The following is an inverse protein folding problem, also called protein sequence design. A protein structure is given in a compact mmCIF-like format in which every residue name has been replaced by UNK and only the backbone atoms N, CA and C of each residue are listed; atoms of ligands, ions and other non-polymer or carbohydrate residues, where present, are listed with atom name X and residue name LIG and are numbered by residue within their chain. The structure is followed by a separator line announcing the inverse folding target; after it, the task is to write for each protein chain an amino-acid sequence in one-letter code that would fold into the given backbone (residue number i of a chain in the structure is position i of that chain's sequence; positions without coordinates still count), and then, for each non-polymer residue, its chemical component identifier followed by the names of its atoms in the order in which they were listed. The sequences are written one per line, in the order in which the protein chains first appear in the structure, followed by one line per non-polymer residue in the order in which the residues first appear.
data_IF_044761776181
#
_entry.id   IF_044761776181
#
_cell.length_a   1.000
_cell.length_b   1.000
_cell.length_c   1.000
_cell.angle_alpha   90.00
_cell.angle_beta   90.00
_cell.angle_gamma   90.00
#
_symmetry.space_group_name_H-M   'P 1'
#
loop_
_entity.id
_entity.type
_entity.pdbx_description
1 polymer ?
#
# COMPACT_ATOMS: atom_id res chain seq x y z
N UNK A 1 -2.02 -0.08 2.13
CA UNK A 1 -1.25 1.03 1.96
C UNK A 1 -1.52 2.11 3.20
N UNK A 2 -0.86 2.87 3.77
CA UNK A 2 -1.08 3.38 5.07
C UNK A 2 -0.24 5.02 4.74
N UNK A 3 -1.00 6.21 4.77
CA UNK A 3 -0.53 7.55 4.28
C UNK A 3 0.08 7.97 6.04
N UNK A 4 1.43 8.19 6.16
CA UNK A 4 1.66 8.45 7.34
C UNK A 4 2.10 10.18 7.38
N UNK A 5 2.31 10.50 8.35
CA UNK A 5 2.57 12.15 9.05
C UNK A 5 3.61 12.98 8.02
N UNK A 6 4.52 12.45 7.55
CA UNK A 6 5.61 12.96 6.88
C UNK A 6 5.17 13.19 5.39
N UNK A 7 3.57 12.44 4.91
CA UNK A 7 2.85 12.25 3.50
C UNK A 7 3.75 11.24 2.93
N UNK A 8 4.60 10.46 3.58
CA UNK A 8 4.79 8.89 3.43
C UNK A 8 3.71 8.02 3.39
N UNK A 9 3.92 7.00 1.86
CA UNK A 9 3.42 5.90 1.57
C UNK A 9 4.02 4.71 2.33
N UNK A 10 3.11 4.14 3.70
CA UNK A 10 3.87 2.72 4.14
C UNK A 10 2.89 1.56 3.68
N UNK A 11 3.93 0.52 3.09
CA UNK A 11 3.00 -0.29 2.72
C UNK A 11 3.45 -1.89 3.67
N UNK A 12 2.29 -2.67 4.06
CA UNK A 12 2.45 -3.47 4.84
C UNK A 12 1.30 -4.28 4.28
N UNK A 13 1.28 -5.91 4.99
CA UNK A 13 0.45 -6.85 4.92
C UNK A 13 -0.27 -7.05 6.16
N UNK A 14 -1.98 -7.09 6.26
CA UNK A 14 -2.47 -7.68 7.90
C UNK A 14 -3.47 -8.84 7.47
N UNK A 15 -3.59 -9.87 8.10
CA UNK A 15 -4.85 -10.39 7.60
C UNK A 15 -6.20 -9.89 9.02
N UNK A 16 -5.98 -8.44 9.39
CA UNK A 16 -7.05 -8.01 10.25
C UNK A 16 -6.47 -6.19 10.19
N UNK A 17 -6.89 -5.89 9.02
CA UNK A 17 -6.39 -4.02 8.71
C UNK A 17 -6.90 -2.99 9.83
N UNK A 18 -7.66 -3.51 10.65
CA UNK A 18 -8.51 -2.52 11.30
C UNK A 18 -7.37 -2.32 12.64
N UNK A 19 -7.22 -3.71 12.98
CA UNK A 19 -6.60 -3.71 14.60
C UNK A 19 -5.27 -3.71 14.36
N UNK A 20 -4.35 -3.76 12.87
CA UNK A 20 -2.82 -3.34 12.70
C UNK A 20 -3.13 -2.07 12.76
N UNK A 21 -3.92 -1.33 11.76
CA UNK A 21 -3.84 0.28 11.95
C UNK A 21 -4.12 0.82 13.14
N UNK A 22 -4.99 0.39 14.20
CA UNK A 22 -5.25 0.88 15.45
C UNK A 22 -3.81 0.58 16.45
N UNK A 23 -3.00 -0.19 15.99
CA UNK A 23 -1.68 -0.62 16.50
C UNK A 23 -0.59 0.52 15.86
N UNK A 24 -1.05 0.79 15.07
CA UNK A 24 -0.06 1.80 14.25
C UNK A 24 0.10 3.05 14.93
N UNK A 25 -1.24 3.56 15.27
CA UNK A 25 -2.20 4.63 15.55
C UNK A 25 -1.54 4.98 16.76
N UNK A 26 -1.48 3.90 17.65
CA UNK A 26 -0.89 3.47 19.15
C UNK A 26 0.55 3.91 19.31
N UNK A 27 0.96 3.58 18.09
CA UNK A 27 2.35 3.93 18.67
C UNK A 27 3.56 2.67 19.15
N UNK A 28 2.69 1.62 18.78
CA UNK A 28 2.88 0.39 18.82
C UNK A 28 3.24 -0.92 17.59
N UNK A 29 3.33 -0.24 16.40
CA UNK A 29 3.52 -0.48 15.32
C UNK A 29 5.12 -0.75 14.52
N UNK A 30 5.18 -0.89 13.56
CA UNK A 30 6.58 -0.93 13.52
C UNK A 30 7.18 0.10 13.10
N UNK A 31 8.71 0.13 13.70
CA UNK A 31 9.28 1.46 13.93
C UNK A 31 8.94 2.82 12.96
N UNK A 32 9.19 2.74 11.72
CA UNK A 32 9.15 4.07 10.62
C UNK A 32 7.49 3.96 11.38
N UNK A 33 6.56 3.57 11.36
CA UNK A 33 5.25 4.36 12.10
C UNK A 33 4.92 4.85 13.17
N UNK A 34 6.24 3.78 14.23
CA UNK A 34 6.53 4.88 15.16
C UNK A 34 6.56 6.34 15.46
N UNK A 35 7.87 6.49 14.37
CA UNK A 35 7.97 8.21 14.55
C UNK A 35 7.42 8.71 13.20
N UNK A 36 6.89 8.22 12.48
CA UNK A 36 5.65 8.40 11.41
C UNK A 36 4.13 8.19 12.07
N UNK A 37 3.50 8.39 12.47
CA UNK A 37 2.18 7.63 12.61
C UNK A 37 1.68 8.11 11.46
N UNK A 38 0.52 6.62 11.33
CA UNK A 38 -0.44 7.17 9.81
C UNK A 38 -1.50 7.88 10.09
N UNK A 39 -1.81 8.75 9.59
CA UNK A 39 -3.27 9.61 9.21
C UNK A 39 -4.08 9.00 8.89
N UNK A 40 -4.39 8.02 7.89
CA UNK A 40 -5.17 7.44 7.07
C UNK A 40 -5.09 6.23 6.40
N UNK A 41 -5.86 5.06 6.47
CA UNK A 41 -5.51 3.89 5.57
C UNK A 41 -5.67 4.56 3.96
N UNK A 42 -4.80 4.77 2.91
CA UNK A 42 -4.76 5.00 1.95
C UNK A 42 -5.87 4.32 0.59
N UNK A 43 -5.22 2.77 0.82
CA UNK A 43 -5.44 1.73 -0.17
C UNK A 43 -5.53 0.56 0.70
N UNK A 44 -6.68 -0.72 0.48
CA UNK A 44 -6.49 -1.57 0.82
C UNK A 44 -7.32 -2.76 -0.37
N UNK A 45 -6.26 -3.73 -0.01
CA UNK A 45 -6.21 -4.76 -1.55
C UNK A 45 -6.62 -6.14 -0.84
N UNK A 46 -7.63 -7.32 -0.77
CA UNK A 46 -7.34 -8.17 -0.52
C UNK A 46 -6.42 -9.19 -1.22
N UNK A 47 -5.79 -10.48 -0.68
CA UNK A 47 -5.69 -11.50 -1.44
C UNK A 47 -5.66 -12.50 -1.26
N UNK A 48 -5.74 -14.02 -2.23
CA UNK A 48 -6.17 -15.02 -1.77
C UNK A 48 -5.37 -15.51 -0.31
N UNK A 49 -4.18 -15.51 -0.55
CA UNK A 49 -3.22 -15.90 0.55
C UNK A 49 -2.04 -15.47 0.41
N UNK A 50 -1.18 -15.27 1.59
CA UNK A 50 -0.30 -14.67 2.17
C UNK A 50 0.92 -14.64 1.37
N UNK A 51 1.29 -15.75 0.32
CA UNK A 51 1.95 -15.61 -0.43
C UNK A 51 2.14 -14.55 -1.89
N UNK A 52 0.94 -14.63 -2.30
CA UNK A 52 0.56 -13.57 -2.89
C UNK A 52 0.59 -12.30 -2.29
N UNK A 53 0.07 -12.24 -1.31
CA UNK A 53 0.08 -10.85 -0.38
C UNK A 53 2.04 -10.31 -0.23
N UNK A 54 2.55 -11.21 0.15
CA UNK A 54 3.68 -10.68 0.39
C UNK A 54 4.38 -10.64 -1.11
N UNK A 55 4.13 -11.22 -1.83
CA UNK A 55 4.80 -10.96 -3.42
C UNK A 55 4.19 -9.66 -3.83
N UNK A 56 3.20 -9.54 -3.86
CA UNK A 56 2.65 -7.44 -4.07
C UNK A 56 2.96 -6.79 -3.37
N UNK A 57 3.26 -7.16 -1.56
CA UNK A 57 3.94 -6.27 -0.98
C UNK A 57 5.42 -5.54 -1.38
N UNK A 58 6.11 -6.82 -1.85
CA UNK A 58 7.57 -6.52 -2.18
C UNK A 58 7.65 -5.83 -3.19
N UNK A 59 6.33 -6.24 -4.18
CA UNK A 59 6.60 -5.40 -5.69
C UNK A 59 6.01 -4.10 -5.47
N UNK A 60 5.21 -3.48 -4.51
CA UNK A 60 4.79 -2.09 -4.10
C UNK A 60 5.80 -1.37 -3.34
N UNK A 61 6.75 -2.08 -2.58
CA UNK A 61 7.61 -1.57 -1.52
C UNK A 61 8.73 -0.83 -2.63
N UNK A 62 8.65 -1.44 -3.69
CA UNK A 62 9.98 -0.76 -4.82
C UNK A 62 9.44 -0.06 -5.69
N UNK A 63 8.33 0.22 -5.73
CA UNK A 63 7.68 1.67 -6.90
C UNK A 63 8.26 2.91 -6.28
N UNK A 64 8.15 3.82 -6.91
CA UNK A 64 8.46 5.28 -6.94
C UNK A 64 7.38 5.85 -5.75
N UNK A 65 7.51 6.94 -5.04
CA UNK A 65 6.53 7.62 -4.54
C UNK A 65 5.79 8.20 -5.39
N UNK A 66 6.10 8.92 -6.59
CA UNK A 66 4.86 8.97 -7.56
C UNK A 66 4.09 7.85 -8.24
N UNK A 67 4.93 6.89 -7.97
CA UNK A 67 3.83 5.65 -8.67
C UNK A 67 3.38 5.26 -8.00
N UNK A 68 3.46 5.14 -5.97
CA UNK A 68 2.26 4.86 -5.14
C UNK A 68 1.49 5.57 -5.03
N UNK A 69 1.57 7.16 -5.52
CA UNK A 69 0.41 8.16 -5.38
C UNK A 69 -0.52 7.74 -6.53
N UNK A 70 -0.23 7.10 -7.68
CA UNK A 70 -0.97 6.63 -8.62
C UNK A 70 -1.50 6.00 -8.31
N UNK A 71 -1.79 4.84 -7.69
CA UNK A 71 -2.11 3.49 -7.15
C UNK A 71 -3.41 4.28 -6.61
N UNK A 72 -2.75 4.90 -5.59
CA UNK A 72 -3.90 5.13 -4.58
C UNK A 72 -4.50 6.56 -5.02
N UNK A 73 -4.29 7.43 -6.15
CA UNK A 73 -5.05 7.74 -6.65
C UNK A 73 -6.18 6.90 -7.63
N UNK A 74 -6.01 5.77 -7.86
CA UNK A 74 -6.55 4.67 -8.91
C UNK A 74 -7.82 4.24 -7.60
N UNK A 75 -7.32 4.19 -6.65
CA UNK A 75 -8.13 3.31 -5.65
C UNK A 75 -8.48 2.13 -5.35
N UNK A 76 -7.89 1.09 -6.46
CA UNK A 76 -7.69 -0.21 -6.20
C UNK A 76 -6.85 -0.89 -6.88
N UNK A 77 -5.89 -1.80 -6.86
CA UNK A 77 -4.92 -2.28 -7.59
C UNK A 77 -5.06 -3.27 -8.53
N UNK A 78 -5.95 -3.71 -8.94
CA UNK A 78 -6.74 -4.70 -10.15
C UNK A 78 -7.23 -3.54 -11.11
N UNK A 79 -7.67 -2.70 -10.74
CA UNK A 79 -7.84 -1.29 -11.61
C UNK A 79 -6.27 -0.69 -11.86
N UNK A 80 -5.68 -0.34 -10.96
CA UNK A 80 -4.70 -0.21 -11.76
C UNK A 80 -3.45 -0.75 -12.49
N UNK A 81 -3.44 -2.05 -12.54
CA UNK A 81 -2.80 -3.27 -12.75
C UNK A 81 -3.23 -3.42 -14.19
N UNK A 82 -4.55 -3.35 -14.48
CA UNK A 82 -5.20 -3.43 -16.10
C UNK A 82 -5.16 -2.09 -16.81
N UNK A 83 -4.87 -0.58 -16.07
CA UNK A 83 -4.57 0.19 -16.82
C UNK A 83 -3.16 0.27 -16.95
N UNK A 84 -2.54 0.11 -16.61
CA UNK A 84 -0.93 0.04 -16.89
C UNK A 84 -0.32 -1.19 -17.83
N UNK A 85 -1.24 -2.22 -17.79
CA UNK A 85 -1.64 -3.29 -18.74
C UNK A 85 -1.80 -2.50 -20.14
N UNK A 86 -2.76 -2.28 -20.21
CA UNK A 86 -3.41 -1.54 -21.86
C UNK A 86 -2.29 -0.21 -22.12
N UNK A 87 -1.60 0.52 -21.31
CA UNK A 87 -0.99 1.35 -21.32
C UNK A 87 0.50 0.74 -22.26
N UNK A 88 0.79 -0.36 -21.54
CA UNK A 88 2.20 -1.18 -22.14
C UNK A 88 2.11 -1.41 -23.39
N UNK A 89 1.05 -1.85 -23.94
CA UNK A 89 0.31 -2.81 -24.86
C UNK A 89 0.21 -1.35 -26.20
N UNK A 90 -0.53 -0.41 -25.74
CA UNK A 90 -0.62 1.13 -27.14
C UNK A 90 0.53 1.35 -27.13
N UNK A 91 1.74 1.24 -26.46
CA UNK A 91 2.88 1.98 -26.47
C UNK A 91 4.27 0.81 -27.52
N UNK A 92 3.49 -0.20 -27.80
CA UNK A 92 4.25 -1.01 -28.95
C UNK A 92 3.72 -1.00 -29.88
#
# INVERSE_FOLDING_TARGET
MLECRDGALYTGISTDVARRYATHCAGKGARYTRLNPPQRIALVHPFADKSQALKAEHAIKRLSAATKRQLVAHGDLDDWLATRAALAVANQ
#
